data_IF_899878747132
#
_entry.id   IF_899878747132
#
_cell.length_a   1.000
_cell.length_b   1.000
_cell.length_c   1.000
_cell.angle_alpha   90.00
_cell.angle_beta   90.00
_cell.angle_gamma   90.00
#
_symmetry.space_group_name_H-M   'P 1'
#
loop_
_entity.id
_entity.type
_entity.pdbx_description
1 polymer ?
#
# COMPACT_ATOMS: atom_id res chain seq x y z
N UNK A 1 27.79 -19.21 9.29
CA UNK A 1 28.44 -19.42 8.13
C UNK A 1 28.83 -17.77 7.05
N UNK A 2 27.74 -17.62 6.72
CA UNK A 2 27.72 -16.73 6.17
C UNK A 2 28.21 -14.81 6.95
N UNK A 3 27.17 -15.36 8.29
CA UNK A 3 27.61 -13.84 9.31
C UNK A 3 28.66 -14.34 9.73
N UNK A 4 30.16 -15.41 9.68
CA UNK A 4 31.46 -15.72 9.74
C UNK A 4 32.49 -15.53 8.90
N UNK A 5 31.82 -15.22 7.35
CA UNK A 5 32.57 -14.68 6.71
C UNK A 5 33.67 -13.62 7.02
N UNK A 6 34.98 -13.07 6.44
CA UNK A 6 35.57 -12.20 6.38
C UNK A 6 34.75 -11.20 6.22
N UNK A 7 34.75 -10.25 6.97
CA UNK A 7 34.33 -8.62 7.39
C UNK A 7 33.02 -7.47 5.99
N UNK A 8 34.30 -8.19 5.04
CA UNK A 8 33.33 -7.93 3.77
C UNK A 8 32.80 -8.85 3.14
N UNK A 9 32.09 -9.74 3.31
CA UNK A 9 31.83 -11.14 3.04
C UNK A 9 30.33 -11.45 3.44
N UNK A 10 29.98 -11.03 4.17
CA UNK A 10 29.00 -11.32 5.46
C UNK A 10 27.87 -10.53 5.04
N UNK A 11 27.43 -10.82 4.61
CA UNK A 11 25.83 -10.73 3.81
C UNK A 11 25.38 -11.92 2.49
N UNK A 12 23.80 -11.39 1.85
CA UNK A 12 22.67 -12.19 1.36
C UNK A 12 23.69 -12.48 0.12
N UNK A 13 24.88 -12.10 -0.42
CA UNK A 13 25.50 -12.72 -1.73
C UNK A 13 26.53 -13.65 -1.49
N UNK A 14 27.13 -14.16 0.06
CA UNK A 14 27.28 -14.98 0.30
C UNK A 14 26.39 -15.97 0.52
N UNK A 15 25.56 -15.94 1.27
CA UNK A 15 24.36 -16.90 1.36
C UNK A 15 23.79 -17.48 -0.32
N UNK A 16 23.74 -16.47 -0.81
CA UNK A 16 23.51 -17.02 -2.33
C UNK A 16 24.96 -18.24 -2.35
N UNK A 17 26.24 -17.82 -2.46
CA UNK A 17 27.44 -18.35 -3.30
C UNK A 17 27.07 -19.77 -2.57
N UNK A 18 26.86 -19.83 -1.09
CA UNK A 18 26.72 -21.04 -0.03
C UNK A 18 26.02 -21.96 -0.83
N UNK A 19 24.46 -21.23 -0.85
CA UNK A 19 23.17 -22.15 -1.63
C UNK A 19 23.28 -23.03 -2.70
N UNK A 20 24.14 -22.40 -3.56
CA UNK A 20 24.61 -22.71 -4.87
C UNK A 20 25.86 -23.53 -5.18
N UNK A 21 26.63 -24.09 -3.83
CA UNK A 21 27.68 -24.77 -3.96
C UNK A 21 27.18 -26.26 -4.39
N UNK A 22 28.47 -27.33 -5.31
CA UNK A 22 28.36 -28.11 -5.68
C UNK A 22 27.83 -28.91 -4.59
N UNK A 23 27.31 -30.21 -5.34
CA UNK A 23 26.68 -31.03 -3.85
C UNK A 23 27.47 -31.41 -2.71
N UNK A 24 28.83 -31.89 -3.52
CA UNK A 24 29.51 -32.41 -2.33
C UNK A 24 29.88 -31.40 -1.30
N UNK A 25 30.19 -30.19 -1.91
CA UNK A 25 30.71 -28.98 -0.89
C UNK A 25 29.92 -28.65 -0.17
N UNK A 26 28.38 -28.82 -0.53
CA UNK A 26 27.34 -28.73 0.31
C UNK A 26 26.92 -29.35 1.00
N UNK A 27 26.94 -30.66 1.17
CA UNK A 27 27.14 -31.49 2.35
C UNK A 27 28.64 -31.74 3.61
N UNK A 28 29.36 -31.29 2.67
CA UNK A 28 30.68 -31.17 3.58
C UNK A 28 30.22 -29.21 4.46
N UNK A 29 29.66 -28.52 3.96
CA UNK A 29 29.00 -27.33 4.64
C UNK A 29 28.19 -27.56 5.45
N UNK A 30 27.30 -28.63 4.92
CA UNK A 30 25.98 -29.13 6.29
C UNK A 30 26.78 -29.70 7.76
N UNK A 31 27.46 -30.64 7.26
CA UNK A 31 28.53 -31.31 8.36
C UNK A 31 29.24 -30.40 9.23
N UNK A 32 29.90 -29.28 8.27
CA UNK A 32 30.78 -28.65 9.52
C UNK A 32 29.79 -27.57 10.35
N UNK A 33 28.72 -27.33 9.55
CA UNK A 33 27.23 -26.67 10.22
C UNK A 33 27.16 -27.94 11.79
N UNK A 34 26.61 -28.96 11.30
CA UNK A 34 26.24 -29.69 12.65
C UNK A 34 27.44 -30.31 13.57
N UNK A 35 28.59 -30.17 13.29
CA UNK A 35 29.70 -30.16 14.31
C UNK A 35 29.86 -28.84 14.40
N UNK A 36 29.43 -28.18 14.43
CA UNK A 36 29.41 -26.40 15.45
C UNK A 36 28.09 -26.64 16.50
N UNK A 37 28.52 -27.11 17.72
CA UNK A 37 27.15 -27.39 18.47
C UNK A 37 26.88 -26.00 19.75
N UNK A 38 28.13 -25.43 19.59
CA UNK A 38 27.59 -23.93 19.92
C UNK A 38 27.10 -22.91 19.75
N UNK A 39 27.32 -23.04 18.17
CA UNK A 39 26.65 -21.70 17.21
C UNK A 39 25.11 -21.45 17.10
N UNK A 40 24.85 -20.16 17.81
CA UNK A 40 23.37 -19.94 18.20
C UNK A 40 23.33 -20.79 19.10
N UNK A 41 23.59 -20.74 19.84
CA UNK A 41 22.46 -22.14 21.10
C UNK A 41 22.16 -23.03 20.19
N UNK A 42 23.37 -24.12 19.35
CA UNK A 42 23.09 -25.00 18.85
C UNK A 42 22.04 -25.25 17.82
N UNK A 43 21.29 -24.30 17.36
CA UNK A 43 20.41 -23.76 16.39
C UNK A 43 20.88 -23.95 15.25
N UNK A 44 22.24 -23.48 14.59
CA UNK A 44 22.92 -23.91 13.19
C UNK A 44 23.05 -25.67 13.36
N UNK A 45 23.50 -26.40 14.02
CA UNK A 45 23.62 -27.77 14.71
C UNK A 45 22.69 -28.41 14.18
N UNK A 46 21.10 -27.99 14.63
CA UNK A 46 20.06 -28.42 14.45
C UNK A 46 19.34 -28.95 12.94
N UNK A 47 19.65 -27.31 12.31
CA UNK A 47 19.56 -26.69 11.54
C UNK A 47 20.02 -27.82 9.98
N UNK A 48 20.90 -28.12 10.49
CA UNK A 48 22.00 -28.92 9.63
C UNK A 48 21.77 -30.25 9.71
N UNK A 49 21.39 -31.30 10.41
CA UNK A 49 21.18 -32.05 11.29
C UNK A 49 19.87 -32.27 10.41
N UNK A 50 18.42 -31.46 10.58
CA UNK A 50 17.50 -31.84 10.04
C UNK A 50 17.42 -31.77 8.16
N UNK A 51 18.57 -31.02 7.85
CA UNK A 51 18.44 -30.81 6.71
C UNK A 51 19.03 -32.30 5.88
N UNK A 52 20.33 -32.76 6.52
CA UNK A 52 20.58 -33.76 6.18
C UNK A 52 19.83 -35.41 6.97
N UNK A 53 19.27 -35.21 7.28
CA UNK A 53 18.05 -35.86 7.99
C UNK A 53 17.33 -35.89 7.14
N UNK A 54 16.75 -35.91 6.06
CA UNK A 54 15.89 -35.67 4.92
C UNK A 54 15.67 -36.25 3.74
N UNK A 55 14.67 -37.16 3.01
CA UNK A 55 15.04 -38.09 2.36
C UNK A 55 15.60 -37.10 0.86
N UNK A 56 16.76 -37.61 -0.14
CA UNK A 56 17.08 -36.78 -0.60
C UNK A 56 16.09 -35.95 -1.74
N UNK A 57 15.00 -36.44 -1.78
CA UNK A 57 13.96 -35.75 -3.43
C UNK A 57 13.55 -34.12 -2.34
N UNK A 58 12.83 -34.41 -0.90
CA UNK A 58 12.32 -33.40 0.42
C UNK A 58 14.14 -32.47 0.72
N UNK A 59 15.31 -33.46 0.55
CA UNK A 59 15.93 -32.39 0.83
C UNK A 59 16.85 -31.49 -0.62
N UNK A 60 16.55 -31.81 -1.67
CA UNK A 60 16.64 -31.01 -3.11
C UNK A 60 15.61 -30.05 -3.28
N UNK A 61 14.68 -30.68 -3.13
CA UNK A 61 13.56 -29.86 -3.20
C UNK A 61 13.34 -28.41 -2.39
N UNK A 62 14.03 -28.41 -0.56
CA UNK A 62 14.22 -27.60 -0.27
C UNK A 62 15.17 -26.30 -0.29
N UNK A 63 16.39 -27.10 -1.38
CA UNK A 63 17.26 -26.11 -1.72
C UNK A 63 17.36 -25.75 -2.64
N UNK A 64 15.93 -26.02 -3.50
CA UNK A 64 15.48 -25.56 -4.94
C UNK A 64 14.59 -24.28 -4.58
N UNK A 65 14.12 -24.85 -4.25
CA UNK A 65 13.26 -23.31 -3.02
C UNK A 65 13.76 -22.38 -2.57
N UNK A 66 15.05 -22.91 -1.62
CA UNK A 66 15.91 -21.20 -1.33
C UNK A 66 17.05 -20.82 -2.32
N UNK A 67 17.01 -21.36 -3.65
CA UNK A 67 17.94 -20.82 -4.73
C UNK A 67 17.03 -20.33 -5.41
N UNK A 68 15.60 -20.64 -6.00
CA UNK A 68 14.62 -20.08 -6.66
C UNK A 68 14.37 -18.36 -5.73
N UNK A 69 14.49 -18.51 -4.27
CA UNK A 69 14.23 -17.45 -3.89
C UNK A 69 15.33 -16.40 -3.55
N UNK A 70 16.42 -16.47 -4.22
CA UNK A 70 17.56 -15.87 -3.65
C UNK A 70 18.08 -15.72 -5.39
N UNK A 71 18.21 -16.03 -6.54
CA UNK A 71 18.40 -15.93 -7.69
C UNK A 71 18.31 -14.43 -8.03
N UNK A 72 17.74 -13.62 -7.56
CA UNK A 72 18.13 -12.24 -7.86
C UNK A 72 19.46 -11.31 -7.57
N UNK A 73 20.33 -12.22 -6.66
CA UNK A 73 21.65 -11.96 -6.05
C UNK A 73 22.38 -12.67 -7.12
N UNK A 74 21.98 -13.11 -8.15
CA UNK A 74 22.83 -13.56 -8.98
C UNK A 74 23.62 -12.30 -9.82
N UNK A 75 23.03 -11.46 -9.86
CA UNK A 75 22.88 -9.99 -10.40
C UNK A 75 24.02 -9.24 -9.56
N UNK A 76 25.45 -9.11 -10.72
CA UNK A 76 26.59 -8.51 -9.73
C UNK A 76 25.98 -7.51 -8.90
N UNK A 77 25.58 -6.17 -10.07
CA UNK A 77 24.55 -5.10 -9.84
C UNK A 77 23.87 -5.01 -8.21
N UNK A 78 23.19 -5.74 -8.29
CA UNK A 78 22.21 -6.14 -7.14
C UNK A 78 22.94 -6.43 -5.72
N UNK A 79 23.77 -7.71 -5.80
CA UNK A 79 24.84 -8.08 -5.24
C UNK A 79 25.80 -7.18 -4.43
N UNK A 80 25.99 -6.08 -4.97
CA UNK A 80 27.02 -4.69 -4.75
C UNK A 80 26.72 -3.93 -4.35
N UNK A 81 25.21 -3.69 -4.52
CA UNK A 81 24.30 -2.89 -3.61
C UNK A 81 23.64 -3.48 -2.60
N UNK A 82 24.33 -4.59 -2.03
CA UNK A 82 23.87 -5.13 -0.87
C UNK A 82 25.06 -5.44 0.02
N UNK A 83 26.30 -5.52 -0.19
CA UNK A 83 27.70 -6.12 0.05
C UNK A 83 27.94 -4.92 1.48
N UNK A 84 27.32 -3.45 1.46
CA UNK A 84 27.91 -2.52 2.26
C UNK A 84 26.49 -1.83 2.58
N UNK A 85 26.51 -1.61 4.24
CA UNK A 85 25.60 -0.57 4.30
C UNK A 85 26.15 0.23 5.36
N UNK A 86 25.76 1.87 5.12
CA UNK A 86 26.43 2.80 6.08
C UNK A 86 25.53 3.47 6.76
N UNK A 87 24.12 2.69 7.12
CA UNK A 87 23.31 3.28 8.02
C UNK A 87 22.39 1.88 8.49
N UNK A 88 21.55 2.13 9.26
CA UNK A 88 20.62 1.37 10.04
C UNK A 88 19.54 2.03 10.03
N UNK A 89 18.48 0.93 9.51
CA UNK A 89 16.68 1.32 9.37
C UNK A 89 16.36 2.18 10.66
N UNK A 90 16.95 1.90 11.82
CA UNK A 90 16.67 2.37 13.14
C UNK A 90 17.11 4.24 13.18
N UNK A 91 18.08 4.24 12.68
CA UNK A 91 18.81 5.82 12.86
C UNK A 91 18.28 6.76 12.06
N UNK A 92 17.19 6.21 10.90
CA UNK A 92 16.60 7.37 10.76
C UNK A 92 14.88 7.55 11.54
N UNK A 93 15.22 7.47 12.81
CA UNK A 93 14.53 7.64 13.95
C UNK A 93 15.11 8.83 14.98
N UNK A 94 16.68 9.04 14.30
CA UNK A 94 17.28 10.33 15.25
C UNK A 94 17.88 11.41 14.31
N UNK A 95 17.84 10.96 13.10
CA UNK A 95 18.10 11.79 11.71
C UNK A 95 17.60 12.43 10.51
N UNK A 96 17.72 13.34 10.18
CA UNK A 96 17.41 13.60 8.70
C UNK A 96 18.20 13.50 7.86
N UNK A 97 17.16 11.68 7.56
CA UNK A 97 17.74 11.09 6.36
C UNK A 97 16.41 10.37 5.84
N UNK A 98 17.02 10.69 3.98
CA UNK A 98 15.65 10.22 3.61
C UNK A 98 16.34 8.79 2.34
N UNK A 99 15.73 7.91 2.76
CA UNK A 99 16.51 6.55 2.11
C UNK A 99 14.95 6.22 0.35
N UNK A 100 16.06 6.24 -0.60
CA UNK A 100 15.16 6.43 -2.03
C UNK A 100 15.43 4.91 -2.38
N UNK A 101 14.14 3.70 -2.43
CA UNK A 101 14.36 2.90 -3.01
C UNK A 101 13.66 2.76 -4.33
N UNK A 102 14.89 2.87 -5.42
CA UNK A 102 14.73 3.09 -6.73
C UNK A 102 14.48 1.59 -7.39
N UNK A 103 13.56 1.07 -8.25
CA UNK A 103 13.49 0.37 -8.97
C UNK A 103 12.88 0.32 -10.04
N UNK A 104 13.33 0.52 -11.92
CA UNK A 104 12.73 0.56 -12.83
C UNK A 104 11.57 0.07 -12.91
N UNK A 105 10.41 0.34 -13.26
CA UNK A 105 9.22 -0.96 -14.23
C UNK A 105 9.45 -2.09 -14.75
N UNK A 106 10.34 -1.74 -15.74
CA UNK A 106 10.77 -3.05 -16.43
C UNK A 106 11.53 -4.33 -15.69
N UNK A 107 11.98 -3.50 -14.66
CA UNK A 107 13.06 -4.12 -13.78
C UNK A 107 11.95 -5.35 -12.34
N UNK A 108 10.59 -4.72 -12.13
CA UNK A 108 10.34 -5.23 -10.68
C UNK A 108 10.08 -6.39 -10.78
N UNK A 109 9.73 -7.23 -12.24
CA UNK A 109 9.41 -8.65 -12.60
C UNK A 109 10.84 -9.67 -11.57
N UNK A 110 11.92 -9.03 -12.41
CA UNK A 110 13.08 -9.67 -11.82
C UNK A 110 13.32 -9.35 -9.93
N UNK A 111 13.32 -7.86 -10.20
CA UNK A 111 14.07 -7.46 -8.64
C UNK A 111 12.47 -7.25 -7.69
N UNK A 112 11.39 -7.53 -7.86
CA UNK A 112 10.42 -7.20 -6.87
C UNK A 112 10.91 -7.56 -5.33
N UNK A 113 11.61 -9.12 -5.14
CA UNK A 113 11.86 -9.71 -4.08
C UNK A 113 13.21 -8.71 -3.21
N UNK A 114 13.99 -8.11 -3.88
CA UNK A 114 14.75 -7.50 -3.15
C UNK A 114 13.83 -6.38 -2.79
N UNK A 115 13.24 -5.34 -3.63
CA UNK A 115 12.48 -4.46 -2.88
C UNK A 115 11.25 -4.83 -1.64
N UNK A 116 10.72 -5.83 -1.70
CA UNK A 116 10.21 -6.65 -0.72
C UNK A 116 10.82 -6.75 0.59
N UNK A 117 12.03 -7.30 0.38
CA UNK A 117 12.74 -7.65 1.55
C UNK A 117 13.30 -6.26 2.02
N UNK A 118 13.91 -5.03 1.70
CA UNK A 118 14.39 -3.93 2.12
C UNK A 118 13.01 -3.39 3.15
N UNK A 119 11.55 -3.78 2.29
CA UNK A 119 10.32 -3.09 2.57
C UNK A 119 10.00 -3.64 3.90
N UNK A 120 9.88 -5.08 3.76
CA UNK A 120 9.84 -5.55 5.26
C UNK A 120 11.25 -5.38 6.43
N UNK A 121 12.19 -5.49 5.82
CA UNK A 121 13.50 -5.16 7.12
C UNK A 121 13.39 -4.37 7.61
N UNK A 122 12.84 -2.46 6.69
CA UNK A 122 12.46 -1.54 7.47
C UNK A 122 11.57 -1.22 7.94
N UNK A 123 10.51 -1.92 8.08
CA UNK A 123 9.33 -2.12 9.18
C UNK A 123 9.70 -3.12 10.32
N UNK A 124 10.70 -4.11 10.31
CA UNK A 124 10.51 -4.79 11.15
C UNK A 124 11.72 -4.20 12.17
N UNK A 125 13.14 -3.52 11.77
CA UNK A 125 13.67 -2.84 12.38
C UNK A 125 13.05 -1.77 13.04
N UNK A 126 12.50 -0.88 12.16
CA UNK A 126 11.88 0.33 13.10
C UNK A 126 10.73 0.05 14.27
N UNK A 127 9.86 -1.06 13.56
CA UNK A 127 9.17 -1.57 14.55
C UNK A 127 9.72 -2.05 15.96
N UNK A 128 10.75 -2.65 16.27
CA UNK A 128 11.69 -2.79 17.33
C UNK A 128 12.49 -1.93 17.91
N UNK A 129 12.75 -1.02 17.48
CA UNK A 129 13.79 0.35 17.91
C UNK A 129 12.59 1.01 18.78
N UNK A 130 13.19 1.45 19.97
CA UNK A 130 12.63 2.18 20.89
C UNK A 130 11.96 3.64 20.87
N UNK A 131 10.67 3.60 20.70
CA UNK A 131 10.15 5.09 20.07
C UNK A 131 10.20 6.06 21.24
N UNK A 132 11.10 7.08 21.18
CA UNK A 132 11.62 8.60 22.14
C UNK A 132 10.44 9.19 21.89
N UNK A 133 9.61 10.09 23.74
CA UNK A 133 8.87 10.85 23.13
C UNK A 133 9.48 12.24 22.72
N UNK A 134 8.78 12.93 22.07
CA UNK A 134 9.03 13.86 21.11
C UNK A 134 9.60 13.88 19.52
N UNK A 135 9.56 12.77 19.31
CA UNK A 135 10.61 12.15 18.13
C UNK A 135 9.33 11.92 17.07
N UNK A 136 9.45 12.45 16.06
CA UNK A 136 8.78 12.47 14.58
C UNK A 136 8.83 11.34 14.90
N UNK A 137 7.27 10.23 13.57
CA UNK A 137 7.44 9.25 13.31
C UNK A 137 8.24 8.95 11.91
N UNK A 138 8.46 8.28 11.32
CA UNK A 138 9.66 7.41 10.06
C UNK A 138 8.65 7.49 9.36
N UNK A 139 7.97 8.73 8.33
CA UNK A 139 7.63 8.11 6.80
C UNK A 139 7.88 6.94 6.21
N UNK A 140 7.44 5.63 5.66
CA UNK A 140 7.11 4.78 4.60
C UNK A 140 6.41 5.18 3.34
N UNK A 141 6.90 5.91 2.32
CA UNK A 141 6.04 6.28 1.53
C UNK A 141 5.90 5.19 0.60
N UNK A 142 5.10 4.56 0.03
CA UNK A 142 5.46 2.88 -1.00
C UNK A 142 4.46 3.72 -2.23
N UNK A 143 5.11 4.19 -3.39
CA UNK A 143 4.67 4.08 -4.26
C UNK A 143 4.21 2.63 -4.94
N UNK A 144 3.08 2.90 -6.03
CA UNK A 144 2.46 1.57 -6.31
C UNK A 144 2.48 0.18 -5.29
N UNK A 145 2.01 0.54 -3.72
CA UNK A 145 1.73 -0.50 -3.15
C UNK A 145 1.56 -2.15 -3.12
N UNK A 146 0.23 -2.07 -4.27
CA UNK A 146 -0.14 -2.97 -4.79
C UNK A 146 1.24 -4.11 -5.62
N UNK A 147 1.92 -3.63 -6.42
CA UNK A 147 3.32 -4.11 -6.88
C UNK A 147 4.20 -4.75 -5.85
N UNK A 148 4.02 -4.93 -4.43
CA UNK A 148 4.90 -5.51 -3.35
C UNK A 148 4.27 -6.56 -3.05
N UNK A 149 2.75 -6.62 -3.54
CA UNK A 149 1.72 -7.79 -3.07
C UNK A 149 2.01 -7.75 -1.39
N UNK A 150 1.42 -9.43 -1.25
CA UNK A 150 1.19 -9.52 0.67
C UNK A 150 2.28 -9.25 1.31
N UNK A 151 2.48 -8.30 2.05
CA UNK A 151 3.71 -8.07 3.06
C UNK A 151 3.33 -8.26 4.55
N UNK A 152 3.40 -9.39 5.22
CA UNK A 152 2.89 -9.10 6.68
C UNK A 152 3.90 -8.53 7.51
N UNK A 153 4.84 -7.65 7.56
CA UNK A 153 5.26 -6.95 8.51
C UNK A 153 4.88 -5.51 8.00
N UNK A 154 4.27 -5.25 6.85
CA UNK A 154 3.08 -4.10 6.67
C UNK A 154 1.96 -4.12 7.24
N UNK A 155 1.31 -5.36 7.11
CA UNK A 155 -0.16 -5.51 7.57
C UNK A 155 -0.16 -5.37 9.28
N UNK A 156 1.03 -5.99 9.61
CA UNK A 156 1.14 -6.04 11.25
C UNK A 156 1.19 -4.97 11.74
N UNK A 157 2.17 -3.97 11.17
CA UNK A 157 2.54 -2.08 11.30
C UNK A 157 0.70 -1.55 10.66
N UNK A 158 0.37 -1.99 9.58
CA UNK A 158 -0.74 -1.04 9.62
C UNK A 158 -1.66 -1.15 10.60
N UNK A 159 -1.84 -2.31 11.27
CA UNK A 159 -2.89 -2.71 12.67
C UNK A 159 -2.21 -2.16 13.62
N UNK A 160 -1.41 -2.35 13.89
CA UNK A 160 0.02 -1.15 15.35
C UNK A 160 0.13 0.31 15.23
N UNK A 161 -0.02 1.07 14.03
CA UNK A 161 0.85 1.77 14.22
C UNK A 161 0.64 3.02 14.95
N UNK A 162 0.00 2.67 16.05
CA UNK A 162 -0.05 3.68 17.19
C UNK A 162 1.14 3.26 18.30
N UNK A 163 2.20 4.08 18.18
CA UNK A 163 3.20 3.39 19.12
C UNK A 163 4.22 3.24 18.42
N UNK A 164 4.19 2.66 17.47
CA UNK A 164 5.81 1.86 16.39
C UNK A 164 6.48 2.98 15.72
N UNK A 165 6.12 4.67 16.05
CA UNK A 165 6.69 5.86 15.66
C UNK A 165 6.87 5.41 14.05
N UNK A 166 6.17 4.85 13.40
CA UNK A 166 5.80 5.02 11.87
C UNK A 166 4.82 5.09 11.18
N UNK A 167 4.87 6.19 10.13
CA UNK A 167 4.05 6.22 9.02
C UNK A 167 3.81 5.79 8.05
N UNK A 168 2.79 5.15 7.91
CA UNK A 168 2.93 4.30 6.38
C UNK A 168 1.88 5.28 5.51
N UNK A 169 2.35 5.33 4.32
CA UNK A 169 1.38 6.55 3.18
C UNK A 169 1.80 5.49 2.18
N UNK A 170 0.76 4.86 1.73
CA UNK A 170 0.47 3.48 0.43
C UNK A 170 0.00 3.97 -0.51
N UNK A 171 0.45 4.20 -1.79
CA UNK A 171 -0.28 4.48 -2.87
C UNK A 171 -1.00 3.49 -3.49
N UNK A 172 -1.96 3.57 -4.19
CA UNK A 172 -2.94 2.31 -4.67
C UNK A 172 -3.25 3.00 -6.10
N UNK A 173 -3.64 2.07 -6.90
CA UNK A 173 -4.53 2.66 -8.20
C UNK A 173 -5.76 2.65 -7.76
N UNK A 174 -6.60 1.67 -7.35
CA UNK A 174 -8.04 1.16 -6.81
C UNK A 174 -7.38 0.60 -5.63
N UNK A 175 -8.91 0.15 -5.41
CA UNK A 175 -8.96 -0.85 -4.04
C UNK A 175 -9.29 -2.06 -4.10
N UNK A 176 -9.23 -2.56 -5.67
CA UNK A 176 -9.24 -4.33 -5.85
C UNK A 176 -7.99 -4.83 -6.11
N UNK A 177 -6.76 -3.83 -6.61
CA UNK A 177 -5.24 -4.14 -5.84
C UNK A 177 -5.41 -4.62 -4.71
N UNK A 178 -5.55 -3.37 -4.11
CA UNK A 178 -5.53 -3.64 -2.38
C UNK A 178 -5.89 -4.83 -1.85
N UNK A 179 -7.53 -5.70 -2.19
CA UNK A 179 -8.43 -6.35 -1.51
C UNK A 179 -7.50 -7.68 -2.51
N UNK A 180 -6.61 -7.80 -4.04
CA UNK A 180 -6.40 -9.31 -4.42
C UNK A 180 -5.12 -9.10 -3.44
N UNK A 181 -4.43 -8.38 -3.11
CA UNK A 181 -3.26 -8.61 -2.29
C UNK A 181 -3.35 -8.91 -0.88
N UNK A 182 -4.27 -8.46 -0.61
CA UNK A 182 -4.43 -8.33 1.35
C UNK A 182 -6.05 -9.42 1.67
N UNK A 183 -7.08 -9.65 0.75
CA UNK A 183 -8.14 -10.25 0.72
C UNK A 183 -8.87 -9.57 2.05
N UNK A 184 -9.34 -10.43 2.69
CA UNK A 184 -10.14 -9.74 3.94
C UNK A 184 -9.48 -8.89 4.80
N UNK A 185 -8.00 -9.00 4.50
CA UNK A 185 -7.36 -8.25 5.99
C UNK A 185 -7.21 -7.18 5.16
N UNK A 186 -7.27 -6.46 4.03
CA UNK A 186 -7.47 -5.10 3.45
C UNK A 186 -8.29 -4.18 3.82
N UNK A 187 -9.17 -4.72 4.73
CA UNK A 187 -10.34 -3.35 5.39
C UNK A 187 -9.54 -2.83 6.85
N UNK A 188 -8.23 -3.54 6.97
CA UNK A 188 -7.58 -3.10 8.06
C UNK A 188 -6.86 -1.50 7.92
N UNK A 189 -6.28 -1.47 6.02
CA UNK A 189 -5.56 -0.31 6.27
C UNK A 189 -6.52 0.68 6.28
N UNK A 190 -7.52 0.40 5.70
CA UNK A 190 -8.61 2.09 5.81
C UNK A 190 -9.42 1.82 7.03
N UNK A 191 -9.67 1.02 7.81
CA UNK A 191 -10.05 1.22 9.33
C UNK A 191 -9.00 1.54 9.89
N UNK A 192 -7.81 1.88 10.11
CA UNK A 192 -6.33 2.54 10.81
C UNK A 192 -6.04 3.34 9.84
N UNK A 193 -6.37 3.65 9.01
CA UNK A 193 -6.22 5.00 8.10
C UNK A 193 -5.87 6.24 8.53
N UNK A 194 -5.46 7.31 9.18
CA UNK A 194 -5.65 8.50 9.42
C UNK A 194 -5.93 9.17 8.49
N UNK A 195 -6.05 9.03 7.41
CA UNK A 195 -6.16 10.03 6.39
C UNK A 195 -6.27 8.73 4.85
N UNK A 196 -7.30 8.87 4.47
CA UNK A 196 -7.99 8.28 2.98
C UNK A 196 -7.84 9.41 1.96
N UNK A 197 -7.01 9.03 1.06
CA UNK A 197 -7.31 10.28 -0.04
C UNK A 197 -7.61 9.90 -0.98
N UNK A 198 -9.01 10.10 -1.91
CA UNK A 198 -9.27 9.57 -2.99
C UNK A 198 -9.50 10.37 -4.29
N UNK A 199 -8.55 10.51 -5.35
CA UNK A 199 -8.68 11.36 -6.45
C UNK A 199 -9.71 10.56 -7.03
N UNK A 200 -9.85 10.85 -8.78
CA UNK A 200 -11.21 10.34 -9.47
C UNK A 200 -10.98 9.12 -9.32
N UNK A 201 -12.15 8.24 -8.94
CA UNK A 201 -11.77 6.88 -9.50
C UNK A 201 -12.04 6.17 -10.76
N UNK A 202 -11.14 5.40 -10.94
CA UNK A 202 -11.02 4.57 -12.90
C UNK A 202 -12.07 3.44 -12.66
N UNK A 203 -12.43 2.62 -11.55
CA UNK A 203 -13.46 1.77 -11.06
C UNK A 203 -14.47 2.07 -10.70
N UNK A 204 -15.70 1.31 -10.87
CA UNK A 204 -16.95 1.60 -9.89
C UNK A 204 -17.22 1.19 -8.95
N UNK A 205 -16.17 -0.03 -8.19
CA UNK A 205 -16.42 -0.54 -7.09
C UNK A 205 -15.65 0.58 -6.24
N UNK A 206 -14.38 1.18 -6.59
CA UNK A 206 -13.75 2.43 -5.60
C UNK A 206 -14.76 3.09 -5.96
N UNK A 207 -15.65 3.79 -6.77
CA UNK A 207 -16.91 4.69 -6.68
C UNK A 207 -18.18 4.17 -6.23
N UNK A 208 -18.16 3.01 -5.89
CA UNK A 208 -19.36 2.90 -5.06
C UNK A 208 -19.75 2.82 -3.49
N UNK A 209 -18.31 2.27 -3.40
CA UNK A 209 -17.55 2.47 -2.01
C UNK A 209 -17.34 4.13 -1.36
N UNK A 210 -16.77 4.70 -2.12
CA UNK A 210 -16.35 6.19 -1.74
C UNK A 210 -17.94 6.91 -1.31
N UNK A 211 -18.71 6.81 -2.41
CA UNK A 211 -20.43 7.13 -2.58
C UNK A 211 -20.92 6.89 -0.77
N UNK A 212 -20.58 5.55 -0.83
CA UNK A 212 -21.32 4.62 0.56
C UNK A 212 -20.83 5.43 1.80
N UNK A 213 -18.74 5.81 1.82
CA UNK A 213 -18.26 6.05 3.07
C UNK A 213 -19.00 7.98 2.90
N UNK A 214 -18.97 8.31 2.22
CA UNK A 214 -19.71 9.72 1.86
C UNK A 214 -21.39 9.94 2.64
N UNK A 215 -21.79 8.80 2.43
CA UNK A 215 -23.39 9.28 2.98
C UNK A 215 -24.41 9.83 1.92
N UNK A 216 -25.27 10.09 2.39
CA UNK A 216 -26.84 10.85 2.02
C UNK A 216 -26.17 12.58 2.06
N UNK A 217 -26.80 13.14 1.48
CA UNK A 217 -27.48 14.28 1.66
C UNK A 217 -28.99 14.63 1.39
N UNK A 218 -29.67 15.64 2.24
CA UNK A 218 -30.96 15.66 1.77
C UNK A 218 -31.08 16.58 0.73
N UNK A 219 -31.79 16.81 -0.30
CA UNK A 219 -32.33 17.22 -1.30
C UNK A 219 -33.71 17.91 -1.62
N UNK A 220 -33.92 19.34 -1.46
CA UNK A 220 -35.28 19.57 -1.93
C UNK A 220 -35.81 20.12 -3.10
N UNK A 221 -36.77 19.13 -3.16
CA UNK A 221 -37.43 19.02 -4.96
C UNK A 221 -38.51 20.46 -4.87
N UNK A 222 -38.54 21.19 -5.59
CA UNK A 222 -39.61 21.91 -5.50
C UNK A 222 -40.23 21.53 -7.16
N UNK A 223 -41.36 21.06 -6.79
CA UNK A 223 -42.44 20.43 -7.95
C UNK A 223 -43.25 21.26 -7.64
N UNK A 224 -43.44 22.05 -9.43
CA UNK A 224 -44.72 23.29 -9.58
C UNK A 224 -45.40 22.69 -10.63
N UNK A 225 -46.44 22.59 -10.36
CA UNK A 225 -47.89 22.14 -11.30
C UNK A 225 -48.65 23.02 -11.90
N UNK A 226 -48.93 23.76 -13.02
CA UNK A 226 -49.89 24.29 -13.50
C UNK A 226 -50.94 23.61 -14.23
N UNK A 227 -52.41 23.52 -13.83
CA UNK A 227 -53.55 23.49 -14.43
C UNK A 227 -54.39 24.58 -15.28
N UNK A 228 -54.68 23.95 -16.51
CA UNK A 228 -55.81 25.10 -17.12
C UNK A 228 -56.57 23.96 -17.32
N UNK A 229 -57.65 24.67 -16.65
CA UNK A 229 -59.44 23.66 -17.21
C UNK A 229 -60.23 25.11 -17.96
N UNK A 230 -60.21 24.84 -18.83
CA UNK A 230 -61.70 25.55 -20.11
C UNK A 230 -62.86 24.52 -19.83
N UNK A 231 -64.20 25.19 -19.40
CA UNK A 231 -65.10 24.27 -19.60
C UNK A 231 -65.38 24.04 -21.07
N UNK A 232 -66.02 22.84 -21.42
CA UNK A 232 -66.46 22.36 -22.60
C UNK A 232 -67.58 22.42 -22.41
N UNK A 233 -68.47 23.37 -22.75
CA UNK A 233 -69.82 23.50 -22.95
C UNK A 233 -70.32 24.35 -24.09
N UNK A 234 -71.64 23.84 -24.68
CA UNK A 234 -72.26 24.01 -25.89
C UNK A 234 -73.34 24.87 -26.14
N UNK A 235 -73.07 26.07 -25.48
CA UNK A 235 -73.85 27.53 -25.74
C UNK A 235 -72.89 28.44 -25.69
N UNK A 236 -72.78 29.87 -25.93
CA UNK A 236 -72.27 31.03 -26.62
C UNK A 236 -73.18 32.11 -25.66
N UNK A 237 -72.93 32.05 -24.39
CA UNK A 237 -73.43 32.89 -23.69
C UNK A 237 -72.81 32.78 -22.71
N UNK A 238 -72.21 33.50 -22.14
CA UNK A 238 -71.70 34.31 -21.07
C UNK A 238 -69.40 34.06 -20.88
N UNK A 239 -68.63 34.86 -21.17
CA UNK A 239 -67.72 34.58 -20.72
C UNK A 239 -67.11 33.29 -19.60
N UNK A 240 -66.64 32.57 -20.15
CA UNK A 240 -66.06 31.67 -19.38
C UNK A 240 -64.48 31.79 -18.61
N UNK A 241 -64.37 32.32 -17.71
CA UNK A 241 -62.82 32.38 -17.08
C UNK A 241 -62.25 31.17 -17.65
N UNK A 242 -61.22 31.01 -17.95
CA UNK A 242 -60.18 30.40 -17.78
C UNK A 242 -59.52 29.59 -16.61
N UNK A 243 -59.81 28.68 -15.72
CA UNK A 243 -59.58 28.40 -14.31
C UNK A 243 -57.65 27.90 -14.36
N UNK A 244 -56.61 29.15 -14.01
CA UNK A 244 -55.51 28.54 -13.94
C UNK A 244 -55.29 27.76 -12.59
N UNK A 245 -54.36 26.92 -12.40
CA UNK A 245 -54.35 26.81 -10.48
C UNK A 245 -52.77 26.44 -11.22
N UNK A 246 -52.04 27.31 -9.85
CA UNK A 246 -50.82 26.47 -9.97
C UNK A 246 -50.37 26.24 -8.43
N UNK A 247 -49.97 24.84 -8.30
CA UNK A 247 -49.37 23.92 -7.36
C UNK A 247 -48.42 24.29 -6.71
N UNK A 248 -47.41 24.46 -5.91
CA UNK A 248 -46.11 24.39 -5.97
C UNK A 248 -45.89 23.14 -4.50
N UNK A 249 -45.28 22.40 -4.54
CA UNK A 249 -45.28 21.32 -3.43
C UNK A 249 -43.56 20.56 -3.38
N UNK A 250 -43.46 21.10 -2.30
CA UNK A 250 -41.91 20.61 -1.76
C UNK A 250 -41.89 19.73 -1.24
N UNK A 251 -40.77 18.68 -1.81
CA UNK A 251 -40.25 17.32 -1.22
C UNK A 251 -38.81 17.12 -1.14
N UNK A 252 -38.42 16.47 0.19
CA UNK A 252 -37.49 16.33 0.83
C UNK A 252 -37.61 15.25 0.28
N UNK A 253 -35.73 14.43 -0.45
CA UNK A 253 -35.49 13.37 -0.39
C UNK A 253 -33.68 13.42 -0.38
N UNK A 254 -33.83 12.26 0.22
CA UNK A 254 -31.86 11.97 0.54
C UNK A 254 -31.63 11.58 -1.07
N UNK A 255 -29.79 12.11 -1.18
CA UNK A 255 -29.66 11.99 -2.53
C UNK A 255 -27.93 11.52 -1.77
N UNK A 256 -27.54 10.52 -2.72
CA UNK A 256 -25.92 10.29 -1.98
C UNK A 256 -24.90 11.86 -2.10
N UNK A 257 -24.52 12.09 -1.56
CA UNK A 257 -23.72 13.54 -1.17
C UNK A 257 -22.61 13.61 -2.01
N UNK A 258 -22.32 12.12 -3.35
CA UNK A 258 -21.52 12.36 -4.36
C UNK A 258 -22.18 10.58 -4.94
N UNK A 259 -22.65 10.96 -5.90
CA UNK A 259 -23.17 9.76 -6.69
C UNK A 259 -21.72 8.99 -7.12
N UNK A 260 -21.47 7.84 -7.34
CA UNK A 260 -20.40 6.92 -8.23
C UNK A 260 -20.16 7.64 -9.64
N UNK A 261 -21.26 7.67 -10.01
CA UNK A 261 -20.68 7.96 -11.75
C UNK A 261 -20.17 9.83 -11.48
N UNK A 262 -20.78 10.79 -10.23
CA UNK A 262 -19.58 11.65 -10.44
C UNK A 262 -18.77 11.83 -9.67
N UNK A 263 -18.30 10.87 -9.06
CA UNK A 263 -16.95 10.68 -8.32
C UNK A 263 -16.26 10.34 -9.64
N UNK A 264 -16.01 9.20 -10.54
CA UNK A 264 -15.38 8.94 -11.49
C UNK A 264 -15.05 10.26 -12.48
N UNK A 265 -16.04 10.87 -12.93
CA UNK A 265 -16.30 12.45 -13.00
C UNK A 265 -15.42 13.40 -12.34
N UNK A 266 -14.84 13.21 -11.37
CA UNK A 266 -14.18 14.00 -10.52
C UNK A 266 -13.07 14.39 -11.21
N UNK A 267 -12.83 16.41 -11.03
CA UNK A 267 -11.87 16.64 -12.07
C UNK A 267 -10.07 16.26 -11.61
N UNK A 268 -9.43 15.71 -12.40
CA UNK A 268 -8.22 15.36 -12.16
C UNK A 268 -7.14 16.34 -10.91
N UNK A 269 -7.57 17.95 -11.05
CA UNK A 269 -7.36 18.76 -9.74
C UNK A 269 -7.61 18.44 -8.75
N UNK A 270 -8.61 17.45 -8.29
CA UNK A 270 -9.60 17.19 -7.32
C UNK A 270 -9.49 16.52 -6.66
N UNK A 271 -9.55 15.68 -5.14
CA UNK A 271 -9.69 14.73 -4.21
C UNK A 271 -10.22 14.99 -3.66
N UNK A 272 -10.94 13.70 -3.08
CA UNK A 272 -11.42 13.72 -1.80
C UNK A 272 -10.67 13.19 -0.28
N UNK A 273 -10.86 14.11 0.56
CA UNK A 273 -10.27 13.54 1.65
C UNK A 273 -10.75 12.97 2.98
N UNK A 274 -10.98 11.63 3.41
CA UNK A 274 -11.93 11.10 4.55
C UNK A 274 -10.50 11.33 5.71
N UNK A 275 -11.20 11.91 6.85
CA UNK A 275 -10.44 11.85 8.01
C UNK A 275 -11.31 11.65 8.96
N UNK A 276 -10.58 10.43 9.43
CA UNK A 276 -11.85 9.81 11.18
C UNK A 276 -12.13 10.88 12.06
N UNK A 277 -13.22 11.19 12.39
CA UNK A 277 -13.97 12.13 13.38
C UNK A 277 -14.39 13.42 12.52
N UNK A 278 -13.72 13.57 11.38
CA UNK A 278 -14.19 15.15 10.42
C UNK A 278 -14.87 14.84 9.44
N UNK A 279 -15.88 16.26 8.62
CA UNK A 279 -16.31 15.56 7.57
C UNK A 279 -15.16 15.86 6.06
N UNK A 280 -16.27 14.93 5.27
CA UNK A 280 -15.30 14.26 3.75
C UNK A 280 -14.82 16.30 3.41
N UNK A 281 -13.57 15.99 3.07
CA UNK A 281 -13.74 17.58 2.33
C UNK A 281 -12.91 17.27 0.65
N UNK A 282 -13.36 18.13 0.01
CA UNK A 282 -12.66 18.23 -1.38
C UNK A 282 -11.49 19.33 -1.14
N UNK A 283 -10.67 18.50 -1.78
CA UNK A 283 -9.54 19.58 -1.82
C UNK A 283 -8.74 19.72 -3.00
N UNK A 284 -7.93 20.76 -4.03
CA UNK A 284 -7.05 20.91 -4.68
C UNK A 284 -5.82 20.07 -4.44
N UNK A 285 -5.15 19.18 -5.43
CA UNK A 285 -3.92 18.33 -5.79
C UNK A 285 -2.91 19.50 -5.38
N UNK A 286 -1.96 18.94 -5.11
CA UNK A 286 -0.78 19.54 -5.45
C UNK A 286 -0.36 19.28 -6.65
N UNK A 287 0.45 19.69 -7.76
CA UNK A 287 0.97 19.53 -8.88
C UNK A 287 2.62 20.41 -8.76
N UNK A 288 3.40 19.72 -8.08
CA UNK A 288 4.59 20.18 -7.91
C UNK A 288 5.18 21.10 -9.45
N UNK A 289 5.19 20.99 -10.25
CA UNK A 289 5.64 21.52 -12.23
C UNK A 289 4.64 22.82 -12.36
N UNK A 290 3.59 23.13 -11.84
CA UNK A 290 2.90 23.88 -11.63
C UNK A 290 2.82 25.06 -10.54
N UNK A 291 3.66 24.88 -8.94
CA UNK A 291 3.74 25.74 -8.09
C UNK A 291 5.01 25.91 -8.16
N UNK A 292 4.90 27.46 -7.91
CA UNK A 292 5.98 28.49 -7.87
C UNK A 292 7.40 27.71 -6.72
N UNK A 293 6.44 27.35 -5.94
CA UNK A 293 7.43 26.84 -4.78
C UNK A 293 8.70 25.84 -5.29
N UNK A 294 8.20 25.20 -6.06
CA UNK A 294 8.60 23.39 -6.11
C UNK A 294 9.80 23.97 -7.86
N UNK A 295 9.70 25.17 -8.41
CA UNK A 295 10.50 25.16 -9.87
C UNK A 295 11.72 24.96 -9.54
N UNK A 296 12.44 24.41 -10.39
CA UNK A 296 13.73 23.84 -10.65
C UNK A 296 14.62 23.07 -9.60
N UNK A 297 13.07 22.62 -8.82
CA UNK A 297 13.59 21.26 -7.67
C UNK A 297 13.54 20.36 -7.94
N UNK A 298 12.54 20.15 -8.87
CA UNK A 298 12.07 18.76 -9.90
C UNK A 298 12.64 18.20 -11.38
N UNK A 299 13.39 18.97 -11.51
CA UNK A 299 13.36 19.37 -13.54
C UNK A 299 14.63 18.41 -13.90
N UNK A 300 15.41 17.28 -12.71
CA UNK A 300 16.50 16.84 -13.17
C UNK A 300 16.55 15.42 -13.15
#
# INVERSE_FOLDING_TARGET
LACRAPDGRRGLPELRRLLTLPPREWEALLRAMMADADAAGGLVSRAAARQLGKADREAAGVLSSAQRHTHFLDSPRMAASMARSDFRWRDLRDGAATVFLVLPPDRMAAYARWLRLLVAQSVAELARAPQRPGTPPVLLLLDEFAALGRLEPVLSAAGLMAGLGLQLWLILQDLAQLRAAYGDSAATFLANSGLVQVSAPADLDTANWLSRVLGNSTVEYVTSSSGSSRPAGWLPVGGGQASVSEGTSTHLAGRPLLTPDEAMRLSPDLQVLLRPGKAPALARKLRHYEDPEFAGLADE
#
